data_IF_699008238903
#
_entry.id   IF_699008238903
#
_cell.length_a   1.000
_cell.length_b   1.000
_cell.length_c   1.000
_cell.angle_alpha   90.00
_cell.angle_beta   90.00
_cell.angle_gamma   90.00
#
_symmetry.space_group_name_H-M   'P 1'
#
loop_
_entity.id
_entity.type
_entity.pdbx_description
1 polymer ?
#
# COMPACT_ATOMS: atom_id res chain seq x y z
N UNK A 1 7.29 -14.06 -17.95
CA UNK A 1 8.18 -14.68 -16.21
C UNK A 1 9.05 -13.74 -16.71
N UNK A 2 8.93 -12.58 -15.36
CA UNK A 2 9.63 -11.07 -15.31
C UNK A 2 10.97 -10.99 -15.48
N UNK A 3 12.12 -11.20 -16.49
CA UNK A 3 13.42 -11.15 -16.51
C UNK A 3 14.06 -10.23 -15.32
N UNK A 4 13.98 -10.36 -14.05
CA UNK A 4 14.54 -9.42 -12.81
C UNK A 4 15.89 -9.84 -12.59
N UNK A 5 16.50 -8.68 -12.20
CA UNK A 5 18.00 -8.92 -12.31
C UNK A 5 18.23 -10.12 -11.28
N UNK A 6 19.52 -10.55 -11.51
CA UNK A 6 20.18 -12.01 -10.07
C UNK A 6 21.03 -11.74 -9.47
N UNK A 7 21.73 -10.33 -10.06
CA UNK A 7 23.12 -10.40 -9.23
C UNK A 7 22.86 -8.56 -9.10
N UNK A 8 23.07 -8.34 -7.82
CA UNK A 8 23.46 -6.58 -7.69
C UNK A 8 24.46 -6.17 -8.47
N UNK A 9 25.00 -6.84 -8.94
CA UNK A 9 26.30 -6.25 -10.33
C UNK A 9 25.41 -5.65 -11.46
N UNK A 10 23.76 -6.21 -11.77
CA UNK A 10 23.43 -5.61 -12.84
C UNK A 10 22.50 -4.22 -12.60
N UNK A 11 23.00 -3.75 -10.99
CA UNK A 11 22.53 -2.71 -10.84
C UNK A 11 23.36 -1.13 -10.47
N UNK A 12 25.04 -1.30 -11.22
CA UNK A 12 25.92 -1.37 -11.31
C UNK A 12 26.27 -0.30 -10.40
N UNK A 13 26.74 1.13 -10.50
CA UNK A 13 27.24 1.86 -9.47
C UNK A 13 25.99 2.39 -8.34
N UNK A 14 24.80 2.28 -9.01
CA UNK A 14 23.49 2.27 -8.12
C UNK A 14 23.54 1.13 -6.83
N UNK A 15 24.32 0.18 -6.89
CA UNK A 15 24.10 -1.19 -6.28
C UNK A 15 23.87 -0.93 -4.58
N UNK A 16 24.61 -0.06 -4.15
CA UNK A 16 24.06 0.52 -2.54
C UNK A 16 23.16 1.19 -2.79
N UNK A 17 22.68 2.19 -3.51
CA UNK A 17 21.66 3.02 -3.08
C UNK A 17 20.41 1.97 -2.97
N UNK A 18 20.36 1.38 -4.16
CA UNK A 18 19.51 0.34 -4.34
C UNK A 18 19.17 -0.78 -3.16
N UNK A 19 20.02 -1.11 -2.60
CA UNK A 19 19.69 -1.53 -1.22
C UNK A 19 19.17 -0.88 0.07
N UNK A 20 20.06 0.06 -0.25
CA UNK A 20 19.72 0.97 1.65
C UNK A 20 18.57 1.83 0.83
N UNK A 21 18.07 1.98 -0.13
CA UNK A 21 16.31 2.09 -0.58
C UNK A 21 15.42 0.88 -0.37
N UNK A 22 15.75 0.09 -0.51
CA UNK A 22 15.33 -1.04 -0.69
C UNK A 22 14.59 -1.85 0.86
N UNK A 23 16.31 -1.53 1.88
CA UNK A 23 16.36 -1.10 3.23
C UNK A 23 15.33 -0.35 3.74
N UNK A 24 15.26 0.98 3.38
CA UNK A 24 14.05 1.75 4.19
C UNK A 24 12.79 1.87 3.83
N UNK A 25 12.31 0.76 2.84
CA UNK A 25 11.35 0.05 2.25
C UNK A 25 10.78 -0.65 3.43
N UNK A 26 11.66 -1.41 3.91
CA UNK A 26 11.10 -2.71 4.96
C UNK A 26 11.06 -2.07 6.48
N UNK A 27 11.87 -1.14 6.48
CA UNK A 27 12.60 -1.02 8.38
C UNK A 27 11.72 0.70 8.24
N UNK A 28 12.27 1.36 7.59
CA UNK A 28 11.65 3.06 7.71
C UNK A 28 10.76 3.44 7.04
N UNK A 29 10.19 2.79 6.12
CA UNK A 29 8.48 3.33 5.93
C UNK A 29 7.43 2.69 6.92
N UNK A 30 7.82 2.05 7.64
CA UNK A 30 6.67 1.50 8.91
C UNK A 30 7.06 2.72 10.05
N UNK A 31 7.99 2.79 10.14
CA UNK A 31 8.47 3.68 11.28
C UNK A 31 7.96 5.21 11.19
N UNK A 32 8.21 5.84 9.64
CA UNK A 32 7.93 7.21 9.31
C UNK A 32 5.81 6.85 9.37
N UNK A 33 5.27 6.00 8.81
CA UNK A 33 3.99 5.64 8.71
C UNK A 33 3.49 5.46 10.14
N UNK A 34 4.51 4.90 11.04
CA UNK A 34 3.35 4.92 12.66
C UNK A 34 4.07 6.53 13.22
N UNK A 35 5.08 7.07 13.03
CA UNK A 35 4.72 8.40 13.66
C UNK A 35 4.12 8.95 12.73
N UNK A 36 3.78 9.41 11.69
CA UNK A 36 2.90 10.42 10.85
C UNK A 36 1.28 10.13 11.38
N UNK A 37 1.12 8.74 11.39
CA UNK A 37 -0.37 8.17 11.49
C UNK A 37 -0.38 8.84 13.37
N UNK A 38 0.59 8.60 14.40
CA UNK A 38 0.32 9.32 15.70
C UNK A 38 0.20 10.57 16.09
N UNK A 39 0.75 11.90 15.01
CA UNK A 39 0.51 12.76 14.89
C UNK A 39 -0.20 13.52 14.22
N UNK A 40 -1.02 12.44 13.38
CA UNK A 40 -2.36 12.78 12.66
C UNK A 40 -3.12 12.64 13.60
N UNK A 41 -3.34 11.44 14.77
CA UNK A 41 -4.43 11.22 15.44
C UNK A 41 -4.90 12.12 16.58
N UNK A 42 -3.31 12.59 16.80
CA UNK A 42 -3.24 13.43 18.02
C UNK A 42 -3.36 14.87 17.67
N UNK A 43 -3.69 15.60 16.19
CA UNK A 43 -4.74 16.62 15.65
C UNK A 43 -5.93 16.04 15.37
N UNK A 44 -6.35 15.03 14.97
CA UNK A 44 -7.73 14.71 14.59
C UNK A 44 -8.76 15.85 15.19
N UNK A 45 -8.80 15.64 16.83
CA UNK A 45 -9.43 16.21 17.44
C UNK A 45 -9.70 17.56 17.69
N UNK A 46 -8.63 18.58 17.65
CA UNK A 46 -7.98 19.72 17.52
C UNK A 46 -8.01 21.03 16.27
N UNK A 47 -7.85 20.13 15.14
CA UNK A 47 -7.31 20.93 14.07
C UNK A 47 -8.42 19.95 12.77
N UNK A 48 -9.53 20.71 12.11
CA UNK A 48 -10.49 20.86 11.24
C UNK A 48 -9.57 20.22 10.03
N UNK A 49 -8.30 21.43 9.86
CA UNK A 49 -7.31 20.87 8.75
C UNK A 49 -6.72 19.41 8.85
N UNK A 50 -6.39 18.60 9.79
CA UNK A 50 -5.63 17.45 10.40
C UNK A 50 -5.55 16.41 8.81
N UNK A 51 -6.46 16.18 8.44
CA UNK A 51 -6.71 15.21 7.46
C UNK A 51 -5.90 15.33 5.86
N UNK A 52 -6.54 17.08 5.69
CA UNK A 52 -5.92 17.71 4.57
C UNK A 52 -4.21 17.60 4.23
N UNK A 53 -3.99 18.20 5.86
CA UNK A 53 -2.64 17.76 5.83
C UNK A 53 -2.02 16.88 5.87
N UNK A 54 -2.29 15.81 6.40
CA UNK A 54 -1.77 14.53 6.62
C UNK A 54 -1.55 14.11 5.13
N UNK A 55 -2.85 13.85 4.35
CA UNK A 55 -3.29 13.65 2.29
C UNK A 55 -1.75 14.31 2.05
N UNK A 56 -1.89 15.86 2.47
CA UNK A 56 -0.70 16.55 1.56
C UNK A 56 0.75 15.96 1.91
N UNK A 57 0.91 15.56 3.05
CA UNK A 57 1.98 15.09 3.51
C UNK A 57 2.71 13.47 2.73
N UNK A 58 1.33 12.52 2.71
CA UNK A 58 1.10 11.48 2.33
C UNK A 58 2.09 11.52 0.66
N UNK A 59 1.01 12.47 0.27
CA UNK A 59 1.60 12.80 -1.32
C UNK A 59 3.35 13.29 -1.68
N UNK A 60 3.53 14.18 -0.81
CA UNK A 60 4.95 14.30 -0.58
C UNK A 60 6.09 13.38 -0.59
N UNK A 61 5.65 12.59 0.63
CA UNK A 61 6.45 11.29 0.48
C UNK A 61 6.37 10.14 -0.18
N UNK A 62 5.52 9.83 -0.53
CA UNK A 62 5.14 8.66 -1.69
C UNK A 62 5.98 9.14 -2.44
N UNK A 63 5.74 9.90 -3.16
CA UNK A 63 6.20 10.72 -4.71
C UNK A 63 7.61 10.93 -4.21
N UNK A 64 8.06 12.06 -3.04
CA UNK A 64 9.77 12.00 -3.12
C UNK A 64 10.41 10.37 -3.14
N UNK A 65 9.84 9.47 -2.17
CA UNK A 65 10.40 8.26 -2.46
C UNK A 65 10.64 7.55 -3.43
N UNK A 66 9.48 7.49 -4.05
CA UNK A 66 9.01 6.85 -5.76
C UNK A 66 10.06 7.43 -6.69
N UNK A 67 10.40 8.72 -6.59
CA UNK A 67 11.45 9.29 -7.44
C UNK A 67 12.94 9.22 -6.70
N UNK A 68 13.30 9.06 -5.72
CA UNK A 68 14.51 8.30 -5.30
C UNK A 68 14.63 7.23 -6.12
N UNK A 69 13.80 6.31 -5.56
CA UNK A 69 13.56 4.87 -6.50
C UNK A 69 13.84 5.34 -7.95
N UNK A 70 13.34 5.75 -8.41
CA UNK A 70 13.84 5.98 -10.12
C UNK A 70 14.87 6.50 -10.26
N UNK A 71 15.25 7.61 -9.77
CA UNK A 71 16.69 7.81 -9.48
C UNK A 71 17.85 6.89 -9.71
N UNK A 72 17.25 6.21 -8.57
CA UNK A 72 18.71 4.91 -8.22
C UNK A 72 18.12 3.97 -9.37
N UNK A 73 17.13 3.99 -9.72
CA UNK A 73 16.54 2.59 -11.48
C UNK A 73 17.42 3.68 -12.16
N UNK A 74 17.29 4.41 -12.51
CA UNK A 74 18.25 5.38 -13.85
C UNK A 74 19.63 4.88 -13.58
N UNK A 75 20.32 5.18 -12.65
CA UNK A 75 21.96 4.73 -12.38
C UNK A 75 21.64 3.26 -12.24
N UNK A 76 20.99 2.03 -12.33
CA UNK A 76 21.16 0.44 -12.75
C UNK A 76 21.30 0.41 -14.27
N UNK A 77 22.65 0.36 -14.30
CA UNK A 77 23.12 0.16 -15.80
C UNK A 77 22.56 -1.19 -16.98
N UNK A 78 21.93 -2.23 -15.98
CA UNK A 78 22.37 -3.54 -16.38
C UNK A 78 20.38 -3.86 -16.29
N UNK A 79 19.81 -2.98 -15.73
CA UNK A 79 18.32 -3.07 -15.30
C UNK A 79 17.71 -2.46 -16.19
N UNK A 80 16.93 -3.24 -17.52
CA UNK A 80 15.91 -2.57 -18.00
C UNK A 80 14.77 -2.34 -17.65
N UNK A 81 13.98 -1.86 -18.06
CA UNK A 81 12.02 -0.89 -17.82
C UNK A 81 11.70 -2.53 -17.50
N UNK A 82 11.42 -3.34 -18.42
CA UNK A 82 11.16 -4.55 -18.25
C UNK A 82 11.12 -5.75 -17.04
N UNK A 83 12.28 -5.44 -16.35
CA UNK A 83 12.75 -5.78 -15.42
C UNK A 83 11.77 -5.33 -13.97
N UNK A 84 12.02 -3.80 -13.74
CA UNK A 84 10.57 -3.32 -12.79
C UNK A 84 9.15 -2.99 -13.38
N UNK A 85 8.91 -4.34 -14.12
CA UNK A 85 7.38 -4.07 -15.33
C UNK A 85 6.93 -2.67 -15.61
N UNK A 86 7.98 -1.57 -15.92
CA UNK A 86 7.60 -0.67 -16.57
C UNK A 86 7.52 -0.75 -18.03
N UNK A 87 6.58 -2.11 -18.63
CA UNK A 87 6.09 -2.38 -19.97
C UNK A 87 4.78 -2.37 -19.99
N UNK A 88 4.40 -2.32 -21.19
CA UNK A 88 2.80 -2.06 -21.96
C UNK A 88 2.25 -3.76 -22.31
N UNK A 89 1.24 -4.22 -21.40
CA UNK A 89 1.12 -5.54 -21.22
C UNK A 89 0.44 -5.33 -22.99
N UNK A 90 1.31 -6.79 -23.37
CA UNK A 90 1.25 -7.18 -24.82
C UNK A 90 0.08 -8.34 -25.11
N UNK A 91 -0.70 -8.75 -24.13
CA UNK A 91 -1.92 -9.96 -24.36
C UNK A 91 -2.37 -10.10 -22.79
N UNK A 92 -3.50 -10.43 -23.26
CA UNK A 92 -4.57 -10.04 -22.05
C UNK A 92 -4.14 -11.31 -20.80
N UNK A 93 -4.89 -10.86 -19.79
CA UNK A 93 -3.88 -11.72 -19.02
C UNK A 93 -4.85 -13.20 -18.58
N UNK A 94 -3.99 -14.33 -18.20
CA UNK A 94 -4.64 -15.55 -18.19
C UNK A 94 -6.03 -16.28 -17.62
N UNK A 95 -6.12 -17.34 -17.62
CA UNK A 95 -7.53 -17.37 -16.79
C UNK A 95 -7.49 -17.51 -15.34
N UNK A 96 -6.15 -17.94 -14.88
CA UNK A 96 -5.90 -17.94 -13.26
C UNK A 96 -5.69 -16.42 -12.85
N UNK A 97 -5.50 -15.34 -13.26
CA UNK A 97 -4.97 -13.98 -13.33
C UNK A 97 -6.63 -13.43 -13.22
N UNK A 98 -7.14 -13.81 -14.27
CA UNK A 98 -8.57 -13.57 -14.62
C UNK A 98 -9.81 -13.36 -12.75
N UNK A 99 -9.44 -14.97 -12.62
CA UNK A 99 -9.76 -15.71 -11.78
C UNK A 99 -9.82 -14.31 -10.22
N UNK A 100 -8.33 -13.61 -10.14
CA UNK A 100 -7.53 -13.20 -8.99
C UNK A 100 -8.38 -11.97 -9.28
N UNK A 101 -8.29 -11.37 -10.09
CA UNK A 101 -8.52 -9.93 -10.60
C UNK A 101 -9.89 -10.10 -10.03
N UNK A 102 -10.70 -11.17 -10.07
CA UNK A 102 -12.37 -11.23 -9.90
C UNK A 102 -12.60 -11.30 -8.70
N UNK A 103 -11.62 -12.08 -7.81
CA UNK A 103 -11.94 -12.13 -6.36
C UNK A 103 -11.52 -10.75 -6.03
N UNK A 104 -10.71 -9.71 -6.38
CA UNK A 104 -10.17 -8.71 -5.68
C UNK A 104 -11.06 -7.86 -6.42
N UNK A 105 -11.32 -7.66 -6.78
CA UNK A 105 -13.68 -7.25 -7.96
C UNK A 105 -14.61 -7.42 -6.42
N UNK A 106 -14.32 -8.95 -6.17
CA UNK A 106 -16.05 -9.39 -5.41
C UNK A 106 -15.11 -8.89 -3.73
N UNK A 107 -13.78 -8.70 -3.34
CA UNK A 107 -13.35 -7.65 -2.41
C UNK A 107 -13.97 -6.65 -2.56
N UNK A 108 -13.54 -5.92 -3.15
CA UNK A 108 -13.90 -4.56 -3.02
C UNK A 108 -15.55 -4.21 -3.04
N UNK A 109 -16.77 -5.26 -3.85
CA UNK A 109 -18.02 -4.63 -3.51
C UNK A 109 -17.98 -4.82 -2.45
N UNK A 110 -17.89 -6.46 -1.53
CA UNK A 110 -18.35 -7.16 -0.17
C UNK A 110 -17.59 -6.07 0.80
N UNK A 111 -16.63 -5.37 0.80
CA UNK A 111 -15.51 -4.95 1.93
C UNK A 111 -16.55 -3.15 1.90
N UNK A 112 -17.11 -2.75 0.47
CA UNK A 112 -17.34 -1.44 0.61
C UNK A 112 -18.86 -1.82 0.95
N UNK A 113 -19.87 -3.09 0.66
CA UNK A 113 -20.82 -2.74 1.61
C UNK A 113 -21.22 -3.41 2.96
N UNK A 114 -19.98 -3.98 3.52
CA UNK A 114 -19.80 -4.36 4.67
C UNK A 114 -19.56 -2.55 5.23
N UNK A 115 -18.29 -2.00 5.29
CA UNK A 115 -18.40 -0.36 5.50
C UNK A 115 -19.29 0.22 5.63
N UNK A 116 -20.04 0.21 4.17
CA UNK A 116 -21.50 1.06 4.17
C UNK A 116 -22.41 0.89 4.93
N UNK A 117 -22.59 -0.32 5.50
CA UNK A 117 -23.50 -0.72 6.64
C UNK A 117 -23.72 -0.92 7.83
N UNK A 118 -21.97 -0.11 8.12
CA UNK A 118 -21.89 0.05 9.39
C UNK A 118 -20.93 -1.13 10.43
N UNK A 119 -20.64 -2.13 9.86
CA UNK A 119 -20.61 -3.67 10.49
C UNK A 119 -18.89 -3.04 10.87
N UNK A 120 -18.26 -2.14 10.81
CA UNK A 120 -17.22 -1.61 11.12
C UNK A 120 -17.36 -1.41 12.77
N UNK A 121 -18.24 -0.46 13.06
CA UNK A 121 -18.95 0.43 13.82
C UNK A 121 -19.65 -1.10 15.20
N UNK A 122 -20.01 -2.08 14.29
CA UNK A 122 -21.16 -2.73 15.07
C UNK A 122 -19.24 -3.82 15.86
N UNK A 123 -18.67 -4.50 14.76
CA UNK A 123 -17.90 -4.89 15.53
C UNK A 123 -16.69 -4.07 16.21
N UNK A 124 -16.53 -2.96 16.32
CA UNK A 124 -15.98 -2.32 17.81
C UNK A 124 -16.98 -1.47 18.50
N UNK A 125 -18.21 -2.08 18.77
CA UNK A 125 -19.18 -2.32 19.84
C UNK A 125 -18.65 -3.62 20.65
N UNK A 126 -18.66 -4.50 20.13
CA UNK A 126 -18.30 -6.05 20.31
C UNK A 126 -16.96 -6.12 21.06
N UNK A 127 -17.23 -5.03 22.52
CA UNK A 127 -15.83 -5.04 23.22
C UNK A 127 -15.43 -6.37 24.07
N UNK A 128 -14.40 -7.20 23.76
CA UNK A 128 -14.36 -8.26 24.55
C UNK A 128 -13.77 -8.08 26.00
N UNK A 129 -14.27 -8.77 27.32
CA UNK A 129 -14.59 -8.45 28.68
C UNK A 129 -12.48 -8.30 29.04
N UNK A 130 -12.02 -7.46 29.12
CA UNK A 130 -10.79 -7.86 28.98
C UNK A 130 -9.64 -6.56 28.53
N UNK A 131 -10.05 -6.47 27.35
CA UNK A 131 -9.15 -4.96 26.53
C UNK A 131 -9.50 -3.72 27.22
N UNK A 132 -8.41 -3.99 28.17
CA UNK A 132 -8.09 -2.09 28.77
C UNK A 132 -8.20 -0.71 27.85
N UNK A 133 -8.42 0.31 28.76
CA UNK A 133 -9.12 1.58 28.18
C UNK A 133 -7.93 1.82 26.83
N UNK A 134 -7.36 1.41 26.31
CA UNK A 134 -5.76 1.67 25.59
C UNK A 134 -5.98 1.26 24.01
N UNK A 135 -6.20 0.15 24.60
CA UNK A 135 -7.05 -0.91 22.71
C UNK A 135 -8.03 -0.07 22.13
N UNK A 136 -7.57 0.91 21.26
CA UNK A 136 -8.05 0.76 20.09
C UNK A 136 -8.58 -0.17 19.50
N UNK A 137 -9.48 -0.25 19.04
CA UNK A 137 -9.80 -1.41 18.20
C UNK A 137 -9.74 -0.95 16.58
N UNK A 138 -8.63 -2.34 16.01
CA UNK A 138 -7.99 -2.52 15.06
C UNK A 138 -8.49 -1.97 13.34
N UNK A 139 -9.36 -1.07 13.46
CA UNK A 139 -10.18 -0.53 12.48
C UNK A 139 -10.60 0.78 12.63
N UNK A 140 -10.25 1.38 14.09
CA UNK A 140 -10.78 2.94 14.37
C UNK A 140 -9.82 3.70 13.74
N UNK A 141 -8.08 3.20 13.14
CA UNK A 141 -7.30 3.89 13.22
C UNK A 141 -7.26 4.15 11.69
N UNK A 142 -7.75 3.34 10.40
CA UNK A 142 -8.18 3.13 8.76
C UNK A 142 -9.63 4.31 8.70
N UNK A 143 -10.81 3.64 9.54
CA UNK A 143 -11.87 4.86 9.76
C UNK A 143 -11.29 6.33 9.96
N UNK A 144 -10.82 6.81 10.86
CA UNK A 144 -9.95 8.24 11.31
C UNK A 144 -9.76 9.32 10.03
N UNK A 145 -8.94 8.03 9.12
CA UNK A 145 -8.45 8.61 8.05
C UNK A 145 -9.55 9.05 7.06
N UNK A 146 -11.10 8.32 6.48
CA UNK A 146 -11.57 8.69 6.05
C UNK A 146 -11.67 10.26 5.82
N UNK A 147 -12.25 10.15 3.76
CA UNK A 147 -12.70 11.63 3.75
C UNK A 147 -13.78 12.55 4.68
N UNK A 148 -14.31 13.79 4.57
CA UNK A 148 -15.59 13.92 5.39
C UNK A 148 -16.40 14.68 4.38
N UNK A 149 -15.54 15.55 3.92
CA UNK A 149 -15.62 17.38 3.21
C UNK A 149 -15.03 16.47 2.04
N UNK A 150 -16.18 17.73 0.99
CA UNK A 150 -15.81 17.43 -0.68
C UNK A 150 -14.16 17.36 -0.95
N UNK A 151 -13.57 18.69 -0.33
CA UNK A 151 -12.14 18.85 -0.43
C UNK A 151 -11.76 17.66 -0.04
N UNK A 152 -11.67 16.97 1.23
CA UNK A 152 -11.00 16.07 1.49
C UNK A 152 -11.31 14.71 0.44
N UNK A 153 -12.50 14.64 0.30
CA UNK A 153 -12.39 13.50 -0.71
C UNK A 153 -11.89 13.96 -1.97
N UNK A 154 -11.55 15.10 -2.71
CA UNK A 154 -10.92 15.40 -3.98
C UNK A 154 -9.51 15.30 -3.96
N UNK A 155 -9.13 15.30 -2.72
CA UNK A 155 -7.69 15.39 -2.24
C UNK A 155 -7.04 13.73 -1.89
N UNK A 156 -8.15 12.80 -1.21
CA UNK A 156 -8.09 11.26 -1.05
C UNK A 156 -8.28 11.04 -2.34
N UNK A 157 -9.19 10.70 -3.25
CA UNK A 157 -9.01 11.11 -4.74
C UNK A 157 -7.27 10.89 -5.15
N UNK A 158 -6.82 11.74 -5.18
CA UNK A 158 -5.90 11.90 -5.76
C UNK A 158 -4.61 10.88 -4.95
N UNK A 159 -4.48 10.97 -3.62
CA UNK A 159 -4.13 9.92 -2.66
C UNK A 159 -4.29 8.40 -3.29
N UNK A 160 -5.19 8.42 -3.48
CA UNK A 160 -5.79 6.85 -3.67
C UNK A 160 -5.19 6.40 -5.15
N UNK A 161 -4.97 7.50 -6.01
CA UNK A 161 -4.66 7.27 -7.32
C UNK A 161 -3.05 7.23 -7.07
N UNK A 162 -2.24 8.14 -6.34
CA UNK A 162 -0.61 7.92 -6.47
C UNK A 162 -0.40 7.05 -5.28
N UNK A 163 -0.84 6.03 -4.12
CA UNK A 163 -0.29 5.34 -3.63
C UNK A 163 -0.58 4.19 -4.29
N UNK A 164 -1.67 3.84 -5.42
CA UNK A 164 -1.44 3.00 -6.47
C UNK A 164 -0.45 3.08 -7.37
N UNK A 165 0.00 4.19 -7.84
CA UNK A 165 0.91 4.54 -8.47
C UNK A 165 2.83 4.17 -7.78
N UNK A 166 2.60 4.85 -6.72
CA UNK A 166 4.04 4.88 -6.42
C UNK A 166 3.95 3.59 -4.95
N UNK A 167 3.61 2.92 -4.85
CA UNK A 167 3.33 1.70 -3.75
C UNK A 167 3.49 0.58 -4.64
N UNK A 168 3.15 0.44 -6.05
CA UNK A 168 3.04 -0.79 -6.98
C UNK A 168 4.60 -0.06 -7.61
N UNK A 169 5.12 0.65 -7.75
CA UNK A 169 6.49 0.78 -8.19
C UNK A 169 7.65 0.74 -7.22
N UNK A 170 7.03 1.12 -5.85
CA UNK A 170 8.11 0.86 -4.96
C UNK A 170 8.66 -0.80 -4.08
N UNK A 171 7.28 -1.03 -4.57
CA UNK A 171 7.32 -1.98 -3.67
C UNK A 171 7.41 -3.62 -4.98
N UNK A 172 6.59 -3.35 -6.11
CA UNK A 172 6.44 -4.38 -7.34
C UNK A 172 7.92 -4.26 -7.87
N UNK A 173 7.83 -3.13 -8.58
CA UNK A 173 8.68 -2.88 -9.64
C UNK A 173 10.23 -2.61 -8.82
N UNK A 174 10.35 -1.87 -8.03
CA UNK A 174 12.07 -1.50 -7.59
C UNK A 174 12.13 -2.65 -6.50
N UNK A 175 11.56 -2.73 -5.11
CA UNK A 175 12.43 -3.19 -4.77
C UNK A 175 12.26 -5.22 -4.77
N UNK A 176 11.21 -5.76 -5.63
CA UNK A 176 11.58 -7.41 -5.74
C UNK A 176 12.23 -7.07 -7.00
N UNK A 177 13.03 -6.14 -7.95
CA UNK A 177 13.91 -6.37 -8.28
C UNK A 177 15.16 -6.39 -7.61
N UNK A 178 15.60 -5.60 -6.63
CA UNK A 178 16.49 -5.59 -5.61
C UNK A 178 16.91 -6.77 -4.79
N UNK A 179 15.50 -7.16 -4.21
CA UNK A 179 15.41 -8.38 -3.60
C UNK A 179 15.91 -9.73 -4.36
N UNK A 180 15.65 -9.54 -6.20
CA UNK A 180 15.96 -10.55 -6.58
C UNK A 180 17.59 -10.81 -6.73
N UNK A 181 17.99 -9.69 -6.92
CA UNK A 181 19.39 -9.90 -7.47
C UNK A 181 20.38 -9.83 -6.34
N UNK A 182 19.93 -9.39 -4.88
CA UNK A 182 20.56 -9.92 -3.57
C UNK A 182 20.48 -11.24 -3.21
N UNK A 183 19.48 -12.12 -3.79
CA UNK A 183 19.11 -12.91 -3.54
C UNK A 183 19.76 -14.33 -4.21
N UNK A 184 19.84 -13.72 -5.52
CA UNK A 184 20.22 -14.57 -6.81
C UNK A 184 19.05 -15.23 -7.70
N UNK A 185 18.02 -14.53 -7.97
CA UNK A 185 17.15 -14.72 -8.73
C UNK A 185 16.03 -15.97 -7.76
N UNK A 186 15.29 -15.66 -6.54
CA UNK A 186 14.66 -16.43 -6.09
C UNK A 186 13.22 -16.74 -6.64
N UNK A 187 12.95 -18.08 -6.35
CA UNK A 187 11.38 -18.81 -6.89
C UNK A 187 10.31 -17.42 -6.87
N UNK A 188 9.38 -17.10 -7.44
CA UNK A 188 8.59 -16.39 -7.46
C UNK A 188 7.17 -16.07 -6.35
N UNK A 189 7.20 -17.41 -5.65
CA UNK A 189 6.49 -17.58 -4.70
C UNK A 189 7.29 -16.74 -3.52
N UNK A 190 8.51 -17.36 -3.43
CA UNK A 190 9.24 -16.43 -2.53
C UNK A 190 9.22 -15.02 -2.07
N UNK A 191 9.45 -14.46 -3.71
CA UNK A 191 9.48 -13.09 -3.75
C UNK A 191 7.91 -12.59 -3.67
N UNK A 192 7.01 -13.33 -3.56
CA UNK A 192 5.28 -12.92 -3.40
C UNK A 192 5.04 -12.97 -1.92
N UNK A 193 5.76 -13.48 -1.61
CA UNK A 193 6.29 -13.92 0.03
C UNK A 193 6.98 -12.46 0.77
N UNK A 194 7.76 -12.15 0.26
CA UNK A 194 8.75 -10.92 0.89
C UNK A 194 7.99 -9.78 0.88
N UNK A 195 7.52 -9.42 -1.02
CA UNK A 195 6.55 -8.71 -0.78
C UNK A 195 5.10 -8.59 0.21
N UNK A 196 4.69 -9.30 0.26
CA UNK A 196 3.16 -10.00 1.04
C UNK A 196 4.38 -9.23 2.54
N UNK A 197 5.12 -9.75 3.34
CA UNK A 197 5.73 -9.05 4.54
C UNK A 197 6.06 -7.99 4.30
N UNK A 198 7.34 -7.07 3.45
CA UNK A 198 7.39 -6.00 3.29
C UNK A 198 5.95 -4.71 3.45
N UNK A 199 5.15 -5.42 2.27
CA UNK A 199 3.96 -4.31 1.90
C UNK A 199 3.20 -4.51 3.67
N UNK A 200 3.07 -5.67 3.96
CA UNK A 200 2.29 -5.74 5.32
C UNK A 200 2.96 -4.79 6.61
N UNK A 201 4.12 -4.89 6.27
CA UNK A 201 5.08 -4.01 7.78
C UNK A 201 4.84 -2.60 7.16
N UNK A 202 4.96 -2.17 6.06
CA UNK A 202 4.88 -0.72 5.70
C UNK A 202 3.34 0.08 6.11
N UNK A 203 2.01 -1.14 6.52
CA UNK A 203 0.80 -0.59 6.96
C UNK A 203 1.01 -0.73 8.35
N UNK A 204 1.94 -1.02 9.27
CA UNK A 204 1.44 -1.12 10.72
C UNK A 204 1.34 -0.47 11.55
N UNK A 205 0.82 0.57 11.38
CA UNK A 205 0.28 1.67 11.84
C UNK A 205 -1.47 1.88 12.41
N UNK A 206 -1.98 0.76 11.19
CA UNK A 206 -3.36 -0.18 10.88
C UNK A 206 -3.24 -1.34 12.15
N UNK A 207 -2.22 -1.45 12.61
CA UNK A 207 -2.63 -2.34 13.94
C UNK A 207 -2.62 -3.88 13.00
N UNK A 208 -2.60 -5.19 13.51
CA UNK A 208 -2.52 -6.21 13.26
C UNK A 208 -3.24 -6.45 12.05
N UNK A 209 -4.46 -6.90 12.40
CA UNK A 209 -5.72 -6.83 11.32
C UNK A 209 -5.20 -6.37 10.21
N UNK A 210 -4.97 -4.90 9.95
CA UNK A 210 -4.33 -4.12 8.70
C UNK A 210 -3.28 -4.72 8.25
N UNK A 211 -1.95 -5.11 8.87
CA UNK A 211 -0.89 -5.31 8.50
C UNK A 211 -0.99 -6.72 7.75
N UNK A 212 -1.88 -7.71 8.36
CA UNK A 212 -2.01 -9.18 7.67
C UNK A 212 -3.21 -9.13 6.45
N UNK A 213 -3.66 -7.94 6.42
CA UNK A 213 -4.87 -7.48 5.25
C UNK A 213 -4.11 -6.73 4.05
N UNK A 214 -3.43 -5.70 4.48
CA UNK A 214 -2.61 -5.10 3.79
C UNK A 214 -1.73 -6.20 2.89
N UNK A 215 -0.96 -7.10 3.57
CA UNK A 215 0.06 -7.56 3.11
C UNK A 215 -0.38 -9.09 2.43
N UNK A 216 -1.26 -9.36 2.64
CA UNK A 216 -2.22 -10.33 1.47
C UNK A 216 -2.76 -9.51 0.74
N UNK A 217 -3.23 -8.75 0.45
CA UNK A 217 -3.31 -8.06 -0.93
C UNK A 217 -2.17 -7.98 -1.66
N UNK A 218 -0.91 -6.91 -0.98
CA UNK A 218 0.55 -7.19 -1.28
C UNK A 218 1.30 -8.16 -2.01
N UNK A 219 1.07 -9.37 -1.36
CA UNK A 219 1.04 -10.27 -2.24
C UNK A 219 0.56 -10.89 -3.52
N UNK A 220 -1.36 -10.51 -3.19
CA UNK A 220 -1.91 -10.70 -4.63
C UNK A 220 -1.09 -9.48 -6.01
N UNK A 221 -1.05 -8.74 -5.53
CA UNK A 221 -0.65 -7.51 -6.20
C UNK A 221 0.66 -7.92 -6.99
N UNK A 222 2.04 -8.30 -5.77
CA UNK A 222 2.81 -9.14 -6.78
C UNK A 222 2.62 -10.83 -7.41
N UNK A 223 1.92 -11.10 -7.05
CA UNK A 223 1.69 -12.07 -7.72
C UNK A 223 1.02 -11.82 -9.00
N UNK A 224 0.57 -11.30 -9.52
CA UNK A 224 -0.50 -10.74 -10.22
C UNK A 224 1.01 -9.96 -11.32
N UNK A 225 1.70 -8.98 -10.50
CA UNK A 225 3.02 -8.24 -11.48
C UNK A 225 4.11 -9.03 -12.16
N UNK A 226 4.50 -10.40 -11.21
CA UNK A 226 5.24 -11.09 -11.55
C UNK A 226 4.53 -12.53 -13.06
N UNK A 227 3.42 -12.57 -12.71
CA UNK A 227 2.92 -13.03 -14.07
C UNK A 227 2.52 -12.72 -15.39
N UNK A 228 1.90 -11.11 -15.05
CA UNK A 228 1.69 -9.92 -16.56
C UNK A 228 2.84 -9.77 -17.00
N UNK A 229 4.08 -9.30 -15.97
CA UNK A 229 5.63 -8.70 -16.11
C UNK A 229 5.19 -6.81 -16.46
N UNK A 230 3.57 -6.63 -15.88
CA UNK A 230 3.87 -5.30 -15.87
C UNK A 230 2.55 -4.61 -14.94
N UNK A 231 3.22 -3.48 -14.35
CA UNK A 231 2.77 -2.51 -13.33
C UNK A 231 1.27 -1.96 -13.35
N UNK A 232 0.58 -2.58 -14.77
CA UNK A 232 -0.47 -1.46 -15.00
C UNK A 232 -1.50 -1.85 -14.27
N UNK A 233 -1.07 -3.28 -14.64
CA UNK A 233 -2.83 -4.33 -13.65
C UNK A 233 -2.74 -4.12 -12.03
N UNK A 234 -1.74 -4.51 -12.01
CA UNK A 234 -1.10 -4.02 -10.22
C UNK A 234 -1.81 -2.04 -9.43
N UNK A 235 -1.57 -1.94 -10.34
CA UNK A 235 -1.30 -0.04 -10.22
C UNK A 235 -3.16 0.24 -10.20
N UNK A 236 -3.91 -0.68 -11.41
CA UNK A 236 -5.23 -0.28 -11.77
C UNK A 236 -5.86 -0.73 -10.29
N UNK A 237 -6.15 -1.80 -9.99
CA UNK A 237 -6.13 -2.49 -9.08
C UNK A 237 -6.28 -2.12 -7.61
N UNK A 238 -4.88 -1.44 -7.43
CA UNK A 238 -4.40 -1.27 -6.08
C UNK A 238 -5.16 0.66 -5.69
N UNK A 239 -5.03 1.31 -6.87
CA UNK A 239 -6.11 2.28 -6.66
C UNK A 239 -7.43 2.35 -6.85
N UNK A 240 -8.19 1.26 -7.82
CA UNK A 240 -9.56 0.65 -7.33
C UNK A 240 -9.89 0.16 -5.78
N UNK A 241 -9.57 -0.21 -5.19
CA UNK A 241 -9.32 -0.58 -3.62
C UNK A 241 -9.13 0.49 -2.63
N UNK A 242 -8.41 1.63 -2.96
CA UNK A 242 -8.31 2.67 -1.94
C UNK A 242 -9.69 3.59 -2.63
N UNK A 243 -9.78 3.73 -3.68
CA UNK A 243 -10.87 4.39 -3.93
C UNK A 243 -12.31 4.06 -3.78
N UNK A 244 -12.21 2.93 -3.11
CA UNK A 244 -13.41 2.37 -2.95
C UNK A 244 -13.94 3.00 -1.22
N UNK A 245 -12.68 3.44 -0.54
CA UNK A 245 -13.36 4.11 0.43
C UNK A 245 -13.96 5.45 0.40
N UNK A 246 -14.21 5.90 -0.92
CA UNK A 246 -15.17 7.17 -1.33
C UNK A 246 -16.40 6.78 -1.45
N UNK A 247 -16.84 5.16 -1.57
CA UNK A 247 -18.12 5.25 -1.33
C UNK A 247 -18.51 4.95 0.18
N UNK A 248 -18.11 4.96 0.73
CA UNK A 248 -18.73 5.32 2.10
C UNK A 248 -18.89 6.75 2.78
N UNK A 249 -20.14 6.46 3.26
CA UNK A 249 -21.17 8.03 3.27
C UNK A 249 -20.29 8.12 4.44
N UNK A 250 -20.38 9.21 5.26
CA UNK A 250 -19.62 10.16 6.23
C UNK A 250 -20.63 9.94 7.14
N UNK A 251 -22.11 9.88 7.77
CA UNK A 251 -22.34 9.38 8.14
C UNK A 251 -22.38 8.09 9.14
N UNK A 252 -21.83 7.52 8.58
CA UNK A 252 -21.46 6.03 8.96
C UNK A 252 -19.99 6.22 9.53
N UNK A 253 -19.58 7.01 9.71
CA UNK A 253 -18.38 6.88 10.08
C UNK A 253 -18.23 7.65 12.03
N UNK A 254 -17.23 7.02 12.91
CA UNK A 254 -17.46 7.19 13.96
C UNK A 254 -17.35 9.09 14.01
N UNK A 255 -18.42 9.42 14.94
CA UNK A 255 -17.67 10.86 15.48
C UNK A 255 -16.93 10.55 16.05
N UNK A 256 -15.53 11.58 15.81
CA UNK A 256 -14.50 11.57 16.85
C UNK A 256 -15.01 12.02 17.95
N UNK A 257 -14.64 11.50 18.88
CA UNK A 257 -15.31 11.20 20.54
C UNK A 257 -14.62 12.33 21.28
N UNK A 258 -15.46 12.79 21.72
CA UNK A 258 -15.00 14.29 22.29
C UNK A 258 -14.41 14.07 23.91
N UNK A 259 -13.16 14.53 24.32
CA UNK A 259 -12.54 13.67 25.00
C UNK A 259 -13.40 14.48 26.76
N UNK A 260 -13.69 13.04 27.72
CA UNK A 260 -14.22 13.58 28.75
C UNK A 260 -13.15 12.92 29.64
#
# INVERSE_FOLDING_TARGET
>A
MTGLPTSLADFGPAALAAVVAAAYLVVGEPVAGHVLHRRFEGRLRTDPGARRSFYGRLLVLEWGLALVAFAVFLGATDVGAAAVGLTWPRSWPGPLTGVVVLLVLLFVVASTRALRGGALLEAAAVRRPGEGRHAEPSGHSTLALLPRTTRERRLFTVVGITAGVCEEWLYRGFFLAVVSAVAGGLPAWLLVLVAAVAFGLAHAYQGRSGIVLTGVLGGVMAALYLDTGSLLLPVLLHALIDLRFLLVPSRVLPAGRPAW
#
